data_IF_507753373364
#
_entry.id   IF_507753373364
#
_cell.length_a   1.000
_cell.length_b   1.000
_cell.length_c   1.000
_cell.angle_alpha   90.00
_cell.angle_beta   90.00
_cell.angle_gamma   90.00
#
_symmetry.space_group_name_H-M   'P 1'
#
loop_
_entity.id
_entity.type
_entity.pdbx_description
1 polymer ?
#
# COMPACT_ATOMS: atom_id res chain seq x y z
N UNK A 1 12.12 -15.81 -12.19
CA UNK A 1 11.62 -14.36 -11.42
C UNK A 1 9.92 -14.30 -11.05
N UNK A 2 9.90 -14.01 -9.81
CA UNK A 2 8.37 -13.48 -9.18
C UNK A 2 8.52 -12.47 -9.01
N UNK A 3 7.15 -11.87 -9.57
CA UNK A 3 6.50 -10.33 -9.32
C UNK A 3 5.68 -10.07 -8.20
N UNK A 4 5.46 -8.86 -7.57
CA UNK A 4 4.92 -8.76 -6.61
C UNK A 4 4.46 -7.74 -6.00
N UNK A 5 2.67 -7.00 -6.47
CA UNK A 5 2.54 -5.81 -6.23
C UNK A 5 2.58 -5.49 -4.62
N UNK A 6 2.79 -4.86 -3.89
CA UNK A 6 2.43 -4.68 -2.43
C UNK A 6 1.36 -4.04 -2.19
N UNK A 7 0.93 -3.47 -3.35
CA UNK A 7 -0.57 -2.64 -3.04
C UNK A 7 -0.73 -2.36 -4.43
N UNK A 8 -2.54 -2.90 -4.20
CA UNK A 8 -3.41 -2.64 -5.51
C UNK A 8 -4.80 -2.16 -4.96
N UNK A 9 -5.74 -1.77 -5.78
CA UNK A 9 -7.13 -1.61 -5.23
C UNK A 9 -8.00 -1.76 -6.46
N UNK A 10 -7.90 -3.13 -6.03
CA UNK A 10 -8.48 -4.01 -7.49
C UNK A 10 -10.11 -4.26 -7.43
N UNK A 11 -9.88 -3.97 -6.21
CA UNK A 11 -11.84 -3.68 -5.84
C UNK A 11 -12.56 -2.72 -5.72
N UNK A 12 -12.05 -1.70 -6.65
CA UNK A 12 -12.70 0.01 -6.95
C UNK A 12 -13.57 -0.84 -8.39
N UNK A 13 -14.07 0.30 -8.22
CA UNK A 13 -14.87 0.49 -9.71
C UNK A 13 -14.71 0.10 -11.25
N UNK A 14 -13.30 0.77 -11.27
CA UNK A 14 -12.48 0.65 -12.37
C UNK A 14 -12.09 -0.73 -13.20
N UNK A 15 -11.97 -1.76 -11.78
CA UNK A 15 -11.22 -2.57 -12.06
C UNK A 15 -12.38 -3.58 -11.76
N UNK A 16 -12.93 -3.71 -10.96
CA UNK A 16 -13.49 -5.03 -10.23
C UNK A 16 -14.07 -5.96 -10.60
N UNK A 17 -15.44 -5.33 -11.87
CA UNK A 17 -16.06 -5.76 -12.55
C UNK A 17 -15.22 -6.82 -13.88
N UNK A 18 -13.79 -6.41 -14.35
CA UNK A 18 -13.27 -7.15 -14.69
C UNK A 18 -12.09 -7.69 -13.91
N UNK A 19 -12.10 -8.06 -12.50
CA UNK A 19 -11.22 -8.71 -11.68
C UNK A 19 -10.25 -9.78 -11.85
N UNK A 20 -11.04 -10.41 -12.97
CA UNK A 20 -10.50 -12.16 -13.35
C UNK A 20 -9.59 -11.92 -14.80
N UNK A 21 -9.51 -10.68 -15.12
CA UNK A 21 -8.96 -10.76 -16.47
C UNK A 21 -7.32 -9.89 -15.90
N UNK A 22 -7.68 -8.85 -15.59
CA UNK A 22 -6.27 -8.07 -14.36
C UNK A 22 -6.04 -9.50 -13.47
N UNK A 23 -6.26 -10.65 -12.97
CA UNK A 23 -5.28 -11.19 -12.76
C UNK A 23 -5.00 -12.10 -13.61
N UNK A 24 -5.38 -12.49 -14.82
CA UNK A 24 -4.95 -13.25 -15.65
C UNK A 24 -3.55 -12.37 -16.10
N UNK A 25 -3.83 -11.44 -16.42
CA UNK A 25 -2.44 -10.25 -17.08
C UNK A 25 -1.82 -10.40 -16.36
N UNK A 26 -1.90 -10.26 -14.79
CA UNK A 26 -0.79 -9.97 -13.67
C UNK A 26 0.19 -11.59 -13.35
N UNK A 27 -0.70 -12.88 -13.73
CA UNK A 27 -0.45 -13.83 -13.69
C UNK A 27 0.72 -14.13 -14.97
N UNK A 28 0.52 -13.30 -16.39
CA UNK A 28 0.75 -13.55 -17.68
C UNK A 28 2.42 -12.83 -17.19
N UNK A 29 2.82 -11.96 -16.68
CA UNK A 29 3.90 -11.32 -16.27
C UNK A 29 4.57 -11.67 -14.98
N UNK A 30 4.18 -13.04 -14.66
CA UNK A 30 5.06 -13.88 -13.31
C UNK A 30 4.46 -13.42 -12.16
N UNK A 31 3.43 -12.16 -12.04
CA UNK A 31 2.63 -12.03 -11.10
C UNK A 31 2.52 -13.17 -10.10
N UNK A 32 2.82 -12.98 -8.56
CA UNK A 32 2.88 -14.06 -7.23
C UNK A 32 2.17 -13.82 -6.28
N UNK A 33 2.66 -12.49 -6.00
CA UNK A 33 1.89 -12.34 -4.78
C UNK A 33 1.24 -10.58 -5.17
N UNK A 34 0.10 -10.20 -4.19
CA UNK A 34 -0.70 -9.56 -4.49
C UNK A 34 -1.67 -9.20 -3.17
N UNK A 35 -1.29 -7.45 -2.74
CA UNK A 35 -1.79 -7.06 -1.95
C UNK A 35 -3.52 -6.02 -2.01
N UNK A 36 -4.41 -6.58 -1.77
CA UNK A 36 -5.59 -5.59 -2.24
C UNK A 36 -6.12 -4.95 -1.24
N UNK A 37 -6.54 -3.43 -1.51
CA UNK A 37 -6.61 -2.22 -0.46
C UNK A 37 -7.95 -2.38 -0.24
N UNK A 38 -8.67 -2.51 1.00
CA UNK A 38 -10.38 -2.49 1.17
C UNK A 38 -9.92 -1.30 1.75
N UNK A 39 -11.01 0.16 1.23
CA UNK A 39 -10.68 1.00 1.82
C UNK A 39 -11.90 1.83 2.47
N UNK A 40 -13.16 0.97 2.48
CA UNK A 40 -14.52 1.38 3.02
C UNK A 40 -15.31 -0.14 3.12
N UNK A 41 -16.38 0.39 3.46
CA UNK A 41 -17.51 -0.85 3.66
C UNK A 41 -17.99 -1.90 2.45
N UNK A 42 -18.26 -0.67 1.52
CA UNK A 42 -18.42 -1.27 0.19
C UNK A 42 -17.10 -1.94 -0.50
N UNK A 43 -16.16 -1.70 -0.63
CA UNK A 43 -14.90 -1.90 -1.17
C UNK A 43 -14.09 -3.41 -0.16
N UNK A 44 -14.50 -3.44 0.87
CA UNK A 44 -14.23 -4.34 1.72
C UNK A 44 -15.08 -5.64 1.56
N UNK A 45 -15.99 -5.17 0.78
CA UNK A 45 -16.94 -6.63 0.20
C UNK A 45 -16.66 -7.51 -0.74
N UNK A 46 -15.77 -6.21 -1.52
CA UNK A 46 -15.57 -6.51 -2.58
C UNK A 46 -14.19 -6.94 -3.38
N UNK A 47 -13.35 -6.66 -2.08
CA UNK A 47 -12.31 -7.66 -1.51
C UNK A 47 -12.74 -9.02 -1.12
N UNK A 48 -13.42 -9.40 -0.10
CA UNK A 48 -13.69 -10.67 0.23
C UNK A 48 -14.07 -11.22 -0.91
N UNK A 49 -15.21 -11.03 -2.03
CA UNK A 49 -15.49 -11.48 -2.84
C UNK A 49 -13.57 -11.96 -3.89
N UNK A 50 -13.17 -11.11 -4.02
CA UNK A 50 -11.72 -11.39 -4.92
C UNK A 50 -11.01 -12.33 -4.04
N UNK A 51 -10.97 -12.13 -2.66
CA UNK A 51 -10.17 -13.26 -1.96
C UNK A 51 -10.45 -14.50 -2.09
N UNK A 52 -11.87 -14.99 -2.29
CA UNK A 52 -12.30 -15.61 -2.30
C UNK A 52 -12.55 -16.54 -3.36
N UNK A 53 -13.03 -15.85 -4.56
CA UNK A 53 -12.88 -16.56 -5.81
C UNK A 53 -11.51 -16.72 -6.36
N UNK A 54 -10.36 -16.19 -5.60
CA UNK A 54 -9.17 -16.02 -6.60
C UNK A 54 -8.30 -17.25 -6.04
N UNK A 55 -8.85 -17.74 -4.98
CA UNK A 55 -8.48 -18.83 -4.57
C UNK A 55 -8.45 -20.54 -5.38
N UNK A 56 -9.90 -20.57 -5.98
CA UNK A 56 -10.37 -21.39 -6.51
C UNK A 56 -9.87 -21.31 -8.46
N UNK A 57 -9.55 -19.81 -8.40
CA UNK A 57 -9.51 -19.83 -10.36
C UNK A 57 -7.88 -19.71 -10.03
N UNK A 58 -7.04 -18.79 -9.45
CA UNK A 58 -6.07 -18.49 -9.25
C UNK A 58 -4.88 -19.52 -8.24
N UNK A 59 -4.87 -20.75 -8.27
CA UNK A 59 -3.91 -21.30 -6.52
C UNK A 59 -2.24 -20.79 -6.96
N UNK A 60 -1.88 -20.58 -7.68
CA UNK A 60 -0.71 -19.68 -7.61
C UNK A 60 -0.47 -18.34 -7.09
N UNK A 61 -1.61 -17.90 -7.33
CA UNK A 61 -1.22 -16.51 -6.91
C UNK A 61 -1.71 -16.37 -5.22
N UNK A 62 -0.36 -15.74 -4.83
CA UNK A 62 -1.04 -15.08 -3.30
C UNK A 62 -1.72 -13.82 -3.22
N UNK A 63 -2.82 -13.76 -2.70
CA UNK A 63 -3.89 -12.71 -3.02
C UNK A 63 -4.34 -12.76 -1.89
N UNK A 64 -3.88 -11.70 -1.08
CA UNK A 64 -4.59 -11.20 0.36
C UNK A 64 -4.83 -9.81 0.58
N UNK A 65 -5.52 -9.29 1.44
CA UNK A 65 -6.02 -8.01 1.73
C UNK A 65 -5.59 -7.33 2.94
N UNK A 66 -5.38 -5.81 2.96
CA UNK A 66 -5.21 -4.64 4.01
C UNK A 66 -6.58 -4.51 4.72
N UNK A 67 -6.50 -4.31 5.53
CA UNK A 67 -8.19 -3.23 6.17
C UNK A 67 -8.15 -2.09 6.96
N UNK A 68 -9.00 -1.22 6.57
CA UNK A 68 -8.92 -0.34 6.86
C UNK A 68 -10.27 1.10 6.88
N UNK A 69 -9.69 2.31 7.16
CA UNK A 69 -10.44 3.54 6.83
C UNK A 69 -9.85 4.48 5.78
N UNK A 70 -10.17 5.21 4.73
CA UNK A 70 -9.57 6.10 4.06
C UNK A 70 -10.45 7.02 4.41
N UNK A 71 -9.55 8.08 4.93
CA UNK A 71 -9.69 9.53 5.75
C UNK A 71 -10.72 10.39 4.99
N UNK A 72 -10.76 10.20 3.44
CA UNK A 72 -11.57 11.14 2.74
C UNK A 72 -12.79 10.57 2.97
N UNK A 73 -13.28 9.40 3.17
CA UNK A 73 -14.49 9.17 3.43
C UNK A 73 -14.90 9.42 5.19
N UNK A 74 -13.63 10.26 6.02
CA UNK A 74 -13.77 10.49 7.12
C UNK A 74 -15.09 11.58 7.66
N UNK A 75 -15.45 12.77 6.22
CA UNK A 75 -16.02 13.87 6.62
C UNK A 75 -17.42 13.81 5.97
N UNK A 76 -17.85 12.30 5.69
CA UNK A 76 -19.17 12.66 5.07
C UNK A 76 -20.10 11.37 5.07
N UNK A 77 -19.30 10.21 5.64
CA UNK A 77 -20.06 9.10 6.15
C UNK A 77 -19.89 7.89 7.26
N UNK A 78 -19.26 8.40 7.98
CA UNK A 78 -18.49 7.92 9.11
C UNK A 78 -18.92 7.92 10.48
N UNK A 79 -19.47 7.23 11.23
CA UNK A 79 -19.71 7.32 12.67
C UNK A 79 -18.80 7.42 13.47
N UNK A 80 -18.34 7.78 14.66
CA UNK A 80 -17.57 7.55 15.55
C UNK A 80 -16.53 6.44 15.71
N UNK A 81 -14.75 6.94 15.02
CA UNK A 81 -14.17 6.57 15.86
C UNK A 81 -14.09 5.28 15.93
N UNK A 82 -14.32 4.87 17.28
CA UNK A 82 -15.29 3.59 17.93
C UNK A 82 -16.16 2.42 17.67
N UNK A 83 -16.84 2.75 16.80
CA UNK A 83 -18.18 2.06 16.24
C UNK A 83 -17.21 1.25 14.59
N UNK A 84 -16.57 2.59 13.81
CA UNK A 84 -15.77 1.77 12.72
C UNK A 84 -14.55 1.00 12.74
N UNK A 85 -13.79 1.13 14.01
CA UNK A 85 -12.69 0.30 14.77
C UNK A 85 -12.77 -0.92 14.88
N UNK A 86 -14.13 -0.78 15.80
CA UNK A 86 -15.24 -2.30 16.24
C UNK A 86 -15.67 -2.95 15.14
N UNK A 87 -15.99 -2.47 14.01
CA UNK A 87 -16.42 -3.20 12.78
C UNK A 87 -15.43 -3.47 12.07
N UNK A 88 -14.11 -2.92 12.01
CA UNK A 88 -12.56 -3.28 11.45
C UNK A 88 -12.12 -4.74 12.29
N UNK A 89 -11.97 -4.19 13.32
CA UNK A 89 -11.76 -5.89 14.52
C UNK A 89 -12.82 -6.72 14.16
N UNK A 90 -13.96 -6.71 14.10
CA UNK A 90 -14.74 -7.64 13.73
C UNK A 90 -14.30 -8.44 11.99
N UNK A 91 -14.11 -7.55 11.22
CA UNK A 91 -14.08 -8.04 10.24
C UNK A 91 -12.50 -9.10 10.21
N UNK A 92 -11.75 -8.71 10.69
CA UNK A 92 -9.70 -9.18 11.40
C UNK A 92 -10.24 -10.59 11.84
N UNK A 93 -11.39 -10.71 12.76
CA UNK A 93 -11.44 -11.64 13.56
C UNK A 93 -12.17 -13.30 12.68
N UNK A 94 -13.32 -12.94 11.75
CA UNK A 94 -13.96 -13.35 10.91
C UNK A 94 -12.93 -13.66 9.85
N UNK A 95 -11.92 -13.07 9.27
CA UNK A 95 -11.48 -13.27 7.85
C UNK A 95 -9.84 -13.36 8.04
N UNK A 96 -9.13 -13.65 9.39
CA UNK A 96 -8.01 -13.24 10.04
C UNK A 96 -6.91 -14.17 8.75
N UNK A 97 -6.88 -15.11 8.32
CA UNK A 97 -5.85 -15.17 7.36
C UNK A 97 -6.01 -14.93 5.94
N UNK A 98 -6.70 -13.90 5.69
CA UNK A 98 -7.03 -12.80 4.88
C UNK A 98 -6.16 -11.74 4.46
N UNK A 99 -6.49 -11.08 6.17
CA UNK A 99 -6.11 -9.77 6.62
C UNK A 99 -4.59 -9.68 6.91
N UNK A 100 -3.40 -9.01 6.06
CA UNK A 100 -2.38 -9.62 5.83
C UNK A 100 -1.23 -7.81 7.06
N UNK A 101 -2.18 -6.81 6.87
CA UNK A 101 -1.93 -5.46 7.22
C UNK A 101 -3.41 -4.38 7.77
N UNK A 102 -3.02 -3.68 8.55
CA UNK A 102 -3.74 -2.33 8.39
C UNK A 102 -3.53 -1.48 7.59
N UNK A 103 -4.42 -0.88 7.03
CA UNK A 103 -4.62 0.01 6.06
C UNK A 103 -5.55 1.01 6.02
N UNK A 104 -5.60 2.20 5.79
CA UNK A 104 -5.07 3.18 5.42
C UNK A 104 -4.96 4.26 6.57
N UNK A 105 -3.47 4.39 7.50
CA UNK A 105 -3.51 5.02 8.40
C UNK A 105 -2.52 6.29 7.68
N UNK A 106 -3.65 7.25 7.89
CA UNK A 106 -2.86 8.90 7.20
C UNK A 106 -2.98 9.64 7.50
N UNK A 107 -2.68 11.18 7.28
CA UNK A 107 -3.20 12.01 6.85
C UNK A 107 -2.73 12.86 5.62
N UNK A 108 -4.13 13.44 5.25
CA UNK A 108 -3.90 13.90 3.91
C UNK A 108 -4.11 15.70 4.06
N UNK A 109 -3.33 16.72 3.70
CA UNK A 109 -3.38 17.87 3.85
C UNK A 109 -3.25 18.35 2.24
N UNK A 110 -3.33 17.78 1.17
CA UNK A 110 -3.48 17.91 -0.28
C UNK A 110 -4.73 18.92 -0.43
N UNK A 111 -6.00 18.12 -0.35
CA UNK A 111 -7.15 19.20 -0.08
C UNK A 111 -7.55 19.85 1.05
N UNK A 112 -7.86 21.37 0.96
CA UNK A 112 -8.53 22.26 1.88
C UNK A 112 -9.14 21.62 2.87
N UNK A 113 -10.23 20.54 2.13
CA UNK A 113 -11.10 19.42 2.96
C UNK A 113 -10.54 18.73 4.36
N UNK A 114 -9.30 18.46 4.06
CA UNK A 114 -8.49 17.35 4.85
C UNK A 114 -7.95 18.30 5.47
N UNK A 115 -7.68 19.42 5.68
CA UNK A 115 -7.58 20.59 7.14
C UNK A 115 -7.99 20.67 7.99
N UNK A 116 -9.64 20.79 7.62
CA UNK A 116 -10.98 20.79 8.32
C UNK A 116 -11.17 19.92 9.62
N UNK A 117 -10.68 18.44 8.89
CA UNK A 117 -10.08 17.25 9.62
C UNK A 117 -9.88 16.53 10.14
N UNK A 118 -8.22 17.37 10.37
CA UNK A 118 -6.88 17.09 10.66
C UNK A 118 -7.29 15.94 11.94
N UNK A 119 -7.74 16.85 13.40
CA UNK A 119 -7.35 15.88 14.38
C UNK A 119 -9.09 15.09 14.24
N UNK A 120 -9.57 14.70 13.18
CA UNK A 120 -10.11 13.44 13.41
C UNK A 120 -9.56 12.60 12.62
N UNK A 121 -8.62 12.71 11.62
CA UNK A 121 -7.55 12.20 10.83
C UNK A 121 -6.77 11.57 12.03
N UNK A 122 -6.19 12.67 13.09
CA UNK A 122 -5.36 11.69 13.92
C UNK A 122 -5.57 10.87 14.73
N UNK A 123 -7.13 10.77 15.29
CA UNK A 123 -7.74 9.96 16.30
C UNK A 123 -7.94 8.63 15.72
N UNK A 124 -8.59 8.67 14.09
CA UNK A 124 -8.48 7.08 13.11
C UNK A 124 -6.99 6.80 12.99
N UNK A 125 -6.10 7.88 13.07
CA UNK A 125 -4.91 7.13 12.66
C UNK A 125 -4.34 6.18 14.05
N UNK A 126 -4.45 6.98 14.95
CA UNK A 126 -4.00 6.41 16.07
C UNK A 126 -5.04 4.82 16.34
N UNK A 127 -6.28 5.12 16.46
CA UNK A 127 -6.94 3.79 16.94
C UNK A 127 -6.53 2.93 15.84
N UNK A 128 -6.39 2.84 14.58
CA UNK A 128 -5.65 2.21 13.88
C UNK A 128 -4.29 1.65 13.89
N UNK A 129 -3.43 2.38 14.22
CA UNK A 129 -2.29 2.03 14.95
C UNK A 129 -2.21 1.04 16.39
N UNK A 130 -2.97 1.34 17.28
CA UNK A 130 -3.59 0.34 18.15
C UNK A 130 -3.99 -1.05 17.63
N UNK A 131 -5.25 -0.74 16.84
CA UNK A 131 -5.09 -2.09 15.95
C UNK A 131 -4.40 -3.19 15.71
N UNK A 132 -3.31 -2.51 14.67
CA UNK A 132 -2.33 -2.95 14.14
C UNK A 132 -1.88 -3.76 15.19
N UNK A 133 -1.20 -3.05 16.48
CA UNK A 133 -0.66 -3.61 17.41
C UNK A 133 -1.10 -4.72 18.17
N UNK A 134 -2.58 -4.63 18.66
CA UNK A 134 -3.23 -5.77 18.83
C UNK A 134 -3.54 -7.16 18.06
N UNK A 135 -3.34 -6.85 17.07
CA UNK A 135 -3.39 -8.22 16.05
C UNK A 135 -1.69 -8.36 15.34
N UNK A 136 -0.85 -7.61 15.60
CA UNK A 136 0.34 -8.22 15.13
C UNK A 136 1.08 -7.69 14.14
N UNK A 137 -0.36 -6.62 13.39
CA UNK A 137 -0.02 -6.84 12.05
C UNK A 137 0.75 -5.69 11.49
N UNK A 138 1.15 -5.57 10.78
CA UNK A 138 2.06 -4.25 9.82
C UNK A 138 1.11 -3.06 9.48
N UNK A 139 1.33 -1.74 9.56
CA UNK A 139 0.83 -0.52 9.54
C UNK A 139 1.04 -0.16 8.15
N UNK A 140 0.05 -0.34 7.07
CA UNK A 140 0.40 0.81 6.04
C UNK A 140 0.06 1.88 5.80
N UNK A 141 1.11 3.15 5.46
CA UNK A 141 0.88 4.26 5.58
C UNK A 141 0.54 5.25 4.36
N UNK A 142 -0.55 6.06 4.27
CA UNK A 142 -0.25 7.09 3.44
C UNK A 142 0.27 8.21 3.56
N UNK A 143 0.97 9.02 2.95
CA UNK A 143 0.73 10.62 3.66
C UNK A 143 1.10 11.54 2.25
N UNK A 144 0.59 12.78 2.54
CA UNK A 144 0.28 13.75 1.54
C UNK A 144 0.53 14.96 2.02
N UNK A 145 1.36 15.30 1.21
CA UNK A 145 1.67 17.10 1.98
C UNK A 145 1.78 17.02 3.90
N UNK A 146 1.68 16.32 4.53
CA UNK A 146 1.43 15.87 5.96
C UNK A 146 2.49 15.36 6.75
N UNK A 147 3.56 15.12 6.25
CA UNK A 147 4.88 14.79 6.57
C UNK A 147 4.99 14.68 8.29
N UNK A 148 5.24 15.72 8.81
CA UNK A 148 5.54 15.85 10.19
C UNK A 148 4.32 15.21 10.93
N UNK A 149 2.90 15.84 10.43
CA UNK A 149 2.28 15.12 11.34
C UNK A 149 1.83 13.56 11.39
N UNK A 150 2.07 13.35 10.45
CA UNK A 150 2.08 11.42 10.05
C UNK A 150 3.48 10.71 11.04
N UNK A 151 4.40 12.01 11.14
CA UNK A 151 5.96 11.51 11.91
C UNK A 151 5.45 12.03 13.23
N UNK A 152 5.15 12.61 13.42
CA UNK A 152 4.33 12.75 14.78
C UNK A 152 3.55 11.51 15.60
N UNK A 153 2.77 10.99 15.46
CA UNK A 153 1.76 9.94 15.56
C UNK A 153 2.54 8.62 15.45
N UNK A 154 3.55 8.06 14.54
CA UNK A 154 4.51 7.11 14.13
C UNK A 154 5.52 6.82 15.26
N UNK A 155 6.15 8.48 15.62
CA UNK A 155 6.51 8.20 17.08
C UNK A 155 6.20 7.46 18.10
N UNK A 156 5.02 7.52 18.53
CA UNK A 156 4.18 6.68 19.93
C UNK A 156 4.26 5.63 19.56
N UNK A 157 4.16 4.96 18.10
CA UNK A 157 4.21 3.22 17.70
C UNK A 157 5.54 2.99 17.13
N UNK A 158 6.12 3.20 17.58
CA UNK A 158 7.88 2.57 16.87
C UNK A 158 7.92 0.88 16.77
N UNK A 159 7.00 0.29 17.61
CA UNK A 159 7.31 -1.22 17.72
C UNK A 159 6.75 -1.67 16.53
N UNK A 160 5.73 -1.20 15.71
CA UNK A 160 4.98 -1.30 14.94
C UNK A 160 6.03 -1.50 13.27
N UNK A 161 5.68 -2.56 12.80
CA UNK A 161 6.13 -2.51 11.20
C UNK A 161 5.71 -1.47 10.09
N UNK A 162 6.06 -0.83 9.59
CA UNK A 162 5.81 0.72 8.93
C UNK A 162 6.24 0.56 7.47
N UNK A 163 5.03 0.65 7.14
CA UNK A 163 5.07 0.41 5.07
C UNK A 163 4.29 2.01 4.59
N UNK A 164 5.47 3.06 4.13
CA UNK A 164 5.00 3.88 3.28
C UNK A 164 4.65 3.44 2.06
N UNK A 165 3.63 3.67 1.01
CA UNK A 165 3.39 3.24 -0.19
C UNK A 165 3.41 4.60 -0.42
N UNK A 166 3.41 4.20 -1.88
CA UNK A 166 3.33 5.74 -2.92
C UNK A 166 4.65 6.68 -2.43
N UNK A 167 5.42 6.16 -2.27
CA UNK A 167 6.31 7.15 -1.66
C UNK A 167 6.42 8.71 -2.76
N UNK A 168 6.02 9.72 -1.88
CA UNK A 168 6.15 11.40 -2.46
C UNK A 168 6.59 12.51 -2.05
N UNK A 169 8.20 12.16 -1.38
CA UNK A 169 8.80 12.77 -0.58
C UNK A 169 10.06 12.92 -1.12
N UNK A 170 11.01 13.64 -0.39
CA UNK A 170 12.21 13.96 -0.86
C UNK A 170 13.15 13.06 0.27
N UNK A 171 14.45 12.48 -0.63
CA UNK A 171 14.93 11.87 0.14
C UNK A 171 15.73 11.44 1.65
N UNK A 172 15.45 13.09 1.97
CA UNK A 172 15.78 13.82 3.42
C UNK A 172 14.94 13.17 4.42
N UNK A 173 13.58 13.17 3.98
CA UNK A 173 13.13 12.27 5.17
C UNK A 173 12.41 11.15 5.13
N UNK A 174 12.93 10.07 3.76
CA UNK A 174 13.62 8.75 4.30
C UNK A 174 14.68 8.81 5.52
N UNK A 175 15.69 9.53 5.01
CA UNK A 175 16.59 9.39 6.55
C UNK A 175 16.38 9.67 7.61
N UNK A 176 15.15 10.37 7.57
CA UNK A 176 14.75 10.69 9.34
C UNK A 176 13.90 9.35 9.76
N UNK A 177 12.97 8.53 8.55
CA UNK A 177 12.45 7.90 9.01
C UNK A 177 13.65 6.25 9.25
N UNK A 178 14.65 6.28 7.97
CA UNK A 178 15.28 5.00 8.71
C UNK A 178 16.38 5.34 10.43
N UNK A 179 16.24 6.56 10.46
CA UNK A 179 17.19 6.71 11.81
C UNK A 179 16.01 6.78 13.10
N UNK A 180 14.31 6.97 13.05
CA UNK A 180 13.39 6.53 14.10
C UNK A 180 12.87 5.40 13.90
N UNK A 181 12.70 4.22 12.84
CA UNK A 181 12.16 3.25 12.88
C UNK A 181 12.99 2.25 12.24
N UNK A 182 13.50 1.08 13.05
CA UNK A 182 13.73 -0.16 12.59
C UNK A 182 13.36 -1.35 11.86
N UNK A 183 11.59 -1.62 12.05
CA UNK A 183 10.94 -1.98 10.95
C UNK A 183 10.57 -1.17 9.36
N UNK A 184 10.45 -0.69 9.07
CA UNK A 184 10.14 0.45 7.79
C UNK A 184 10.71 -0.45 6.29
N UNK A 185 9.56 -0.41 5.64
CA UNK A 185 9.51 -0.41 4.30
C UNK A 185 9.18 0.70 3.44
N UNK A 186 9.32 0.66 2.31
CA UNK A 186 9.00 2.28 1.48
C UNK A 186 8.71 1.77 0.41
N UNK A 187 7.28 1.69 -0.50
CA UNK A 187 6.79 1.94 -1.37
C UNK A 187 6.64 2.64 -2.91
N UNK A 188 7.32 2.49 -4.08
CA UNK A 188 7.85 3.11 -5.23
C UNK A 188 6.26 2.54 -6.05
N UNK A 189 5.60 3.96 -6.71
CA UNK A 189 4.82 3.60 -7.84
C UNK A 189 5.39 3.72 -9.40
N UNK A 190 4.23 3.64 -10.22
CA UNK A 190 4.63 3.86 -11.53
C UNK A 190 5.06 5.55 -11.80
N UNK A 191 4.61 6.21 -10.88
CA UNK A 191 5.12 7.42 -10.06
C UNK A 191 6.99 7.59 -10.95
N UNK A 192 7.64 7.02 -10.45
CA UNK A 192 9.12 7.05 -10.86
C UNK A 192 9.35 7.04 -12.12
N UNK A 193 8.55 6.40 -12.82
CA UNK A 193 8.54 6.58 -14.27
C UNK A 193 8.40 7.69 -15.29
N UNK A 194 8.35 8.48 -14.54
CA UNK A 194 7.51 10.14 -15.31
C UNK A 194 8.80 10.99 -15.13
N UNK A 195 9.10 11.96 -16.43
CA UNK A 195 10.04 12.56 -16.97
C UNK A 195 10.77 13.53 -15.65
N UNK A 196 9.67 13.66 -14.41
CA UNK A 196 10.26 14.95 -13.76
C UNK A 196 10.38 14.40 -12.58
N UNK A 197 9.85 12.93 -12.18
CA UNK A 197 10.15 12.46 -10.82
C UNK A 197 11.72 12.05 -10.66
N UNK A 198 12.45 13.21 -10.83
CA UNK A 198 14.06 12.70 -9.99
C UNK A 198 14.34 12.61 -9.18
N UNK A 199 13.26 13.80 -7.89
CA UNK A 199 13.52 13.15 -6.38
C UNK A 199 12.76 12.19 -6.14
N UNK A 200 11.45 11.49 -6.53
CA UNK A 200 11.42 9.83 -5.86
C UNK A 200 12.65 9.04 -6.59
N UNK A 201 13.09 9.31 -7.50
CA UNK A 201 14.32 7.99 -8.03
C UNK A 201 15.16 8.68 -6.81
N UNK A 202 15.42 9.28 -6.73
CA UNK A 202 16.84 10.10 -5.70
C UNK A 202 16.24 9.38 -4.36
N UNK A 203 14.98 9.24 -3.72
CA UNK A 203 14.46 8.72 -2.76
C UNK A 203 14.75 6.95 -2.50
N UNK A 204 14.38 6.19 -4.13
CA UNK A 204 14.33 5.10 -4.42
C UNK A 204 15.78 4.98 -4.11
N UNK A 205 16.93 5.50 -4.51
CA UNK A 205 18.66 5.43 -4.16
C UNK A 205 18.88 5.79 -3.11
N UNK A 206 18.00 6.40 -1.90
CA UNK A 206 18.68 6.57 -0.72
C UNK A 206 17.81 5.40 0.52
N UNK A 207 16.50 5.00 -0.53
CA UNK A 207 16.26 4.01 0.49
C UNK A 207 17.03 2.47 0.81
N UNK A 208 17.36 1.89 1.99
CA UNK A 208 18.04 0.87 1.88
C UNK A 208 17.24 -0.41 0.99
N UNK A 209 18.38 -1.46 0.38
CA UNK A 209 17.68 -2.46 -0.83
C UNK A 209 16.87 -3.35 -0.14
N UNK A 210 16.81 -3.96 1.11
CA UNK A 210 16.21 -4.53 2.30
C UNK A 210 14.52 -4.13 2.96
N UNK A 211 14.49 -3.00 2.13
CA UNK A 211 12.76 -2.03 2.52
C UNK A 211 12.57 -1.46 1.02
N UNK A 212 12.78 -1.49 0.37
CA UNK A 212 12.46 -1.66 -1.34
C UNK A 212 10.92 -2.29 -1.79
N UNK A 213 10.02 -1.76 -1.37
CA UNK A 213 8.48 -2.39 -2.10
C UNK A 213 8.05 -2.17 -3.22
N UNK A 214 7.45 -2.57 -4.33
CA UNK A 214 7.06 -2.20 -5.46
C UNK A 214 5.91 -2.48 -5.29
N UNK A 215 4.84 -1.54 -5.80
CA UNK A 215 3.25 -1.50 -5.96
C UNK A 215 2.78 -0.49 -7.45
N UNK A 216 1.76 -1.07 -7.59
CA UNK A 216 0.92 -0.25 -8.67
C UNK A 216 -0.19 1.14 -8.01
N UNK A 217 -0.68 0.76 -6.81
CA UNK A 217 -1.57 1.45 -6.48
C UNK A 217 -2.73 2.04 -7.91
N UNK A 218 -3.02 0.75 -8.33
CA UNK A 218 -4.16 0.79 -9.34
C UNK A 218 -5.20 0.51 -9.07
N UNK A 219 -6.20 1.34 -9.50
CA UNK A 219 -6.04 2.15 -11.09
C UNK A 219 -5.87 3.31 -11.04
N UNK A 220 -4.66 3.64 -10.18
CA UNK A 220 -3.98 5.11 -9.94
C UNK A 220 -2.90 5.27 -10.88
N UNK A 221 -1.79 5.95 -10.79
CA UNK A 221 -0.48 6.41 -10.89
C UNK A 221 -0.49 5.17 -12.65
N UNK A 222 -0.86 5.24 -13.61
CA UNK A 222 -0.26 4.55 -14.90
C UNK A 222 1.23 4.85 -15.16
N UNK A 223 2.09 3.88 -15.25
CA UNK A 223 3.50 4.51 -15.83
C UNK A 223 3.62 4.66 -17.01
N UNK A 224 4.96 5.87 -17.43
CA UNK A 224 4.86 6.63 -18.88
C UNK A 224 5.05 5.48 -19.53
N UNK A 225 4.10 6.07 -20.73
CA UNK A 225 3.31 5.90 -21.85
C UNK A 225 2.23 4.95 -21.62
N UNK A 226 1.61 4.77 -20.32
CA UNK A 226 0.61 4.24 -20.07
C UNK A 226 -0.40 5.29 -19.23
N UNK A 227 -0.11 6.87 -19.25
CA UNK A 227 -0.91 7.47 -18.98
C UNK A 227 -2.17 7.99 -18.97
N UNK A 228 -3.06 8.76 -18.48
CA UNK A 228 -4.39 9.02 -19.01
C UNK A 228 -5.13 7.47 -19.48
N UNK A 229 -4.48 6.48 -19.06
CA UNK A 229 -5.74 5.12 -18.81
C UNK A 229 -5.49 4.13 -17.41
N UNK A 230 -6.43 3.55 -17.14
CA UNK A 230 -6.57 3.01 -16.26
C UNK A 230 -5.48 1.83 -15.68
N UNK A 231 -4.45 2.10 -15.20
CA UNK A 231 -3.54 1.31 -14.40
C UNK A 231 -4.32 -0.22 -14.00
N UNK A 232 -3.03 -1.59 -13.67
CA UNK A 232 -3.25 -2.54 -13.57
C UNK A 232 -2.47 -3.46 -12.63
N UNK A 233 -2.62 -4.25 -11.93
CA UNK A 233 -1.65 -5.20 -11.09
C UNK A 233 0.04 -5.58 -11.72
N UNK A 234 -1.00 -5.92 -13.36
CA UNK A 234 0.38 -6.61 -14.12
C UNK A 234 1.01 -5.33 -14.60
N UNK A 235 1.22 -3.92 -14.88
CA UNK A 235 1.88 -3.03 -15.00
C UNK A 235 2.70 -2.69 -13.44
N UNK A 236 2.75 -3.52 -12.53
CA UNK A 236 4.32 -3.39 -11.75
C UNK A 236 5.38 -3.85 -12.44
N UNK A 237 5.27 -4.80 -13.05
CA UNK A 237 6.44 -5.18 -13.76
C UNK A 237 6.82 -4.07 -14.56
N UNK A 238 6.17 -3.20 -14.93
CA UNK A 238 7.01 -2.03 -15.55
C UNK A 238 7.43 -0.90 -14.43
N UNK A 239 7.37 -0.65 -13.37
CA UNK A 239 7.58 -0.28 -12.29
C UNK A 239 8.95 -0.74 -11.81
N UNK A 240 8.84 -2.27 -11.66
CA UNK A 240 10.40 -2.77 -11.80
C UNK A 240 11.12 -3.14 -12.74
N UNK A 241 11.30 -2.52 -13.48
CA UNK A 241 11.89 -2.48 -14.80
C UNK A 241 12.26 -1.15 -14.86
N UNK A 242 11.67 0.37 -14.53
CA UNK A 242 12.35 1.84 -14.01
C UNK A 242 12.90 1.81 -12.79
N UNK A 243 12.60 0.84 -11.67
CA UNK A 243 12.88 0.85 -10.52
C UNK A 243 14.43 -0.06 -10.55
N UNK A 244 14.68 -1.21 -11.36
CA UNK A 244 15.84 -1.49 -11.67
C UNK A 244 16.83 -0.79 -12.76
N UNK A 245 16.56 0.21 -13.45
CA UNK A 245 17.71 1.03 -14.45
C UNK A 245 17.66 1.67 -13.66
N UNK A 246 17.02 2.64 -12.70
CA UNK A 246 17.12 3.89 -11.49
C UNK A 246 18.31 3.33 -10.44
N UNK A 247 18.44 2.24 -10.07
CA UNK A 247 19.80 1.25 -9.34
C UNK A 247 20.81 0.93 -9.72
N UNK A 248 20.59 1.09 -10.98
CA UNK A 248 21.91 0.16 -11.79
C UNK A 248 21.60 -1.14 -11.75
N UNK A 249 20.81 -2.11 -11.50
CA UNK A 249 20.98 -3.47 -11.05
C UNK A 249 19.86 -4.26 -12.16
N UNK A 250 20.09 -5.46 -11.93
CA UNK A 250 18.74 -6.52 -13.36
C UNK A 250 17.62 -6.38 -12.27
N UNK A 251 16.45 -6.91 -13.36
CA UNK A 251 15.71 -6.56 -12.74
C UNK A 251 15.05 -8.17 -11.89
N UNK A 252 16.00 -8.85 -12.33
CA UNK A 252 16.22 -10.19 -11.53
C UNK A 252 16.75 -10.22 -10.28
N UNK A 253 17.90 -9.56 -9.59
CA UNK A 253 18.14 -8.48 -8.45
C UNK A 253 17.14 -8.43 -7.86
N UNK A 254 16.26 -7.45 -8.27
CA UNK A 254 15.04 -6.30 -7.88
C UNK A 254 14.47 -7.08 -7.05
N UNK A 255 13.91 -8.44 -7.85
CA UNK A 255 12.70 -8.83 -7.64
C UNK A 255 12.70 -9.90 -6.75
N UNK A 256 14.37 -10.62 -6.57
CA UNK A 256 14.89 -11.44 -5.72
C UNK A 256 14.40 -10.68 -4.51
N UNK A 257 15.00 -9.45 -4.52
CA UNK A 257 14.46 -8.82 -2.68
C UNK A 257 13.44 -7.88 -2.94
N UNK A 258 12.81 -7.35 -3.59
CA UNK A 258 11.61 -7.46 -3.46
C UNK A 258 10.44 -8.77 -3.10
N UNK A 259 10.96 -9.72 -3.60
CA UNK A 259 10.02 -10.57 -2.63
C UNK A 259 10.61 -11.03 -1.00
N UNK A 260 11.93 -10.71 -0.91
CA UNK A 260 12.33 -11.29 0.36
C UNK A 260 11.60 -10.22 1.61
N UNK A 261 11.78 -8.51 1.06
CA UNK A 261 10.76 -7.61 1.68
C UNK A 261 8.85 -7.77 1.74
N UNK A 262 8.71 -8.27 0.88
CA UNK A 262 7.18 -8.56 0.60
C UNK A 262 7.21 -9.67 1.16
N UNK A 263 7.74 -10.43 1.88
CA UNK A 263 7.25 -11.84 2.56
C UNK A 263 7.73 -11.78 4.30
N UNK A 264 8.96 -10.63 4.23
CA UNK A 264 8.91 -10.38 5.93
C UNK A 264 7.97 -8.86 5.99
N UNK A 265 7.34 -8.04 5.45
CA UNK A 265 6.24 -7.13 5.80
C UNK A 265 5.01 -8.09 5.99
N UNK A 266 4.39 -9.01 5.17
CA UNK A 266 3.68 -9.69 5.08
C UNK A 266 2.87 -10.93 5.65
N UNK A 267 4.25 -11.48 6.41
CA UNK A 267 4.24 -12.93 7.29
C UNK A 267 4.73 -12.97 7.73
N UNK A 268 6.27 -11.72 8.31
CA UNK A 268 7.51 -11.55 9.40
C UNK A 268 6.78 -11.78 10.97
#
# INVERSE_FOLDING_TARGET
MRIFDAHTHLNQEDLFPNRKEHLEAFAAVWGHGLVNIWANRQYNTNGLTISNESRASFPDLWIKASLGIHPCDVGNAIGNVEEEITLIKQQIEENGDSIVAIWECWIDLHYPEGASFLELQRDFFRAQCELAREFNLPIVIHSRDAFSETLEILREFKDLVIYFHCWGYWPDEIKVLKSEFSQLFIGFTGNISYPKAEEIRASLRETDFSQILLETDAPYLSPQGFRGQINSPAKVSIVGKFAAETLGISEEKLWTQVEENFWRLYRG
#
